data_IF_559693656043
#
_entry.id   IF_559693656043
#
_cell.length_a   1.000
_cell.length_b   1.000
_cell.length_c   1.000
_cell.angle_alpha   90.00
_cell.angle_beta   90.00
_cell.angle_gamma   90.00
#
_symmetry.space_group_name_H-M   'P 1'
#
loop_
_entity.id
_entity.type
_entity.pdbx_description
1 polymer ?
#
# COMPACT_ATOMS: atom_id res chain seq x y z
N UNK A 1 3.20 7.41 5.67
CA UNK A 1 4.20 7.00 6.15
C UNK A 1 3.40 6.37 7.55
N UNK A 2 3.18 4.99 7.83
CA UNK A 2 2.87 4.59 9.01
C UNK A 2 3.87 4.75 9.96
N UNK A 3 2.89 5.28 11.07
CA UNK A 3 3.42 5.76 12.23
C UNK A 3 4.29 4.58 13.30
N UNK A 4 5.43 4.55 13.92
CA UNK A 4 6.35 3.74 14.58
C UNK A 4 5.52 2.82 15.37
N UNK A 5 4.51 3.75 15.90
CA UNK A 5 3.74 2.63 16.73
C UNK A 5 2.64 1.52 15.87
N UNK A 6 2.88 1.32 14.77
CA UNK A 6 1.88 0.73 13.83
C UNK A 6 2.57 -0.47 13.01
N UNK A 7 3.86 -0.55 13.00
CA UNK A 7 5.15 -1.26 12.21
C UNK A 7 5.16 -2.68 12.71
N UNK A 8 4.75 -3.14 13.93
CA UNK A 8 4.31 -4.38 14.75
C UNK A 8 3.44 -5.10 14.03
N UNK A 9 2.17 -3.79 13.28
CA UNK A 9 1.03 -4.29 13.38
C UNK A 9 1.10 -4.39 11.26
N UNK A 10 1.83 -4.49 10.38
CA UNK A 10 1.87 -4.29 9.28
C UNK A 10 1.16 -5.17 8.52
N UNK A 11 1.66 -6.56 9.33
CA UNK A 11 0.77 -8.23 8.98
C UNK A 11 -1.32 -7.82 8.73
N UNK A 12 -1.66 -7.21 9.76
CA UNK A 12 -2.65 -6.98 9.87
C UNK A 12 -3.38 -5.78 9.20
N UNK A 13 -2.86 -5.31 8.64
CA UNK A 13 -2.85 -4.15 7.97
C UNK A 13 -3.06 -4.57 6.49
N UNK A 14 -2.05 -5.28 6.12
CA UNK A 14 -2.28 -6.15 4.95
C UNK A 14 -3.38 -6.92 4.37
N UNK A 15 -3.01 -7.80 5.63
CA UNK A 15 -4.48 -8.59 5.82
C UNK A 15 -5.86 -7.89 5.71
N UNK A 16 -6.07 -7.00 6.09
CA UNK A 16 -6.98 -6.03 5.83
C UNK A 16 -7.37 -4.54 5.29
N UNK A 17 -6.33 -4.92 4.35
CA UNK A 17 -6.35 -4.39 2.90
C UNK A 17 -6.87 -5.02 1.90
N UNK A 18 -6.98 -5.85 1.93
CA UNK A 18 -7.52 -7.26 1.05
C UNK A 18 -9.09 -7.40 1.35
N UNK A 19 -9.32 -7.11 2.41
CA UNK A 19 -10.89 -6.72 3.16
C UNK A 19 -12.37 -5.18 3.08
N UNK A 20 -10.93 -4.34 3.03
CA UNK A 20 -11.46 -3.18 3.27
C UNK A 20 -13.32 -2.55 2.43
N UNK A 21 -13.35 -3.33 1.38
CA UNK A 21 -14.62 -3.07 0.94
C UNK A 21 -15.85 -4.13 1.11
N UNK A 22 -15.38 -5.57 1.91
CA UNK A 22 -16.04 -6.54 1.85
C UNK A 22 -17.10 -6.62 3.17
N UNK A 23 -17.95 -7.02 3.53
CA UNK A 23 -18.99 -7.50 4.61
C UNK A 23 -18.25 -7.65 5.44
N UNK A 24 -17.28 -8.78 5.26
CA UNK A 24 -16.55 -9.29 6.63
C UNK A 24 -15.42 -8.56 7.45
N UNK A 25 -15.44 -7.54 6.59
CA UNK A 25 -14.17 -6.04 7.19
C UNK A 25 -14.52 -6.16 8.41
N UNK A 26 -15.19 -6.17 9.49
CA UNK A 26 -15.51 -5.32 10.94
C UNK A 26 -15.62 -6.79 11.94
N UNK A 27 -16.04 -8.03 11.24
CA UNK A 27 -15.72 -9.69 11.71
C UNK A 27 -14.02 -9.79 12.16
N UNK A 28 -13.57 -9.68 10.95
CA UNK A 28 -12.55 -10.04 10.63
C UNK A 28 -11.30 -8.85 11.49
N UNK A 29 -12.18 -7.58 11.48
CA UNK A 29 -10.94 -6.34 12.39
C UNK A 29 -10.89 -7.01 13.92
N UNK A 30 -12.44 -7.66 14.05
CA UNK A 30 -12.51 -7.57 15.18
C UNK A 30 -11.66 -8.84 16.34
N UNK A 31 -11.79 -9.82 14.98
CA UNK A 31 -10.79 -10.77 15.55
C UNK A 31 -9.32 -10.82 15.86
N UNK A 32 -8.82 -10.21 14.50
CA UNK A 32 -7.34 -10.16 14.48
C UNK A 32 -6.79 -9.16 15.45
N UNK A 33 -7.72 -8.25 15.88
CA UNK A 33 -7.24 -6.99 17.10
C UNK A 33 -8.03 -7.55 18.65
N UNK A 34 -8.52 -8.66 18.78
CA UNK A 34 -9.39 -8.26 20.07
C UNK A 34 -8.43 -8.63 21.13
N UNK A 35 -7.01 -9.16 21.34
CA UNK A 35 -6.29 -8.82 21.91
C UNK A 35 -5.41 -7.26 22.29
N UNK A 36 -5.56 -6.53 21.44
CA UNK A 36 -5.31 -5.23 21.98
C UNK A 36 -5.76 -4.23 22.64
N UNK A 37 -5.14 -3.05 23.10
CA UNK A 37 -5.96 -2.07 23.42
C UNK A 37 -6.74 -1.56 22.51
N UNK A 38 -7.82 -0.72 22.92
CA UNK A 38 -8.61 -0.14 22.10
C UNK A 38 -8.23 1.31 21.45
N UNK A 39 -7.13 1.99 22.14
CA UNK A 39 -6.18 3.45 21.58
C UNK A 39 -5.50 2.44 20.40
N UNK A 40 -5.06 1.30 20.32
CA UNK A 40 -4.29 0.59 19.12
C UNK A 40 -5.85 -0.03 18.37
N UNK A 41 -6.23 -0.36 18.41
CA UNK A 41 -7.84 -1.02 17.46
C UNK A 41 -7.89 0.45 16.79
N UNK A 42 -8.17 1.62 17.79
CA UNK A 42 -8.23 3.13 16.52
C UNK A 42 -7.33 3.43 15.93
N UNK A 43 -6.24 3.39 15.97
CA UNK A 43 -5.20 3.65 15.38
C UNK A 43 -4.88 2.90 14.15
N UNK A 44 -5.50 1.53 14.19
CA UNK A 44 -5.30 0.19 12.98
C UNK A 44 -6.44 0.74 11.98
N UNK A 45 -8.16 1.30 12.50
CA UNK A 45 -8.66 1.70 12.04
C UNK A 45 -8.71 2.94 11.31
N UNK A 46 -7.75 3.85 11.91
CA UNK A 46 -7.37 5.17 11.11
C UNK A 46 -6.74 5.00 10.17
N UNK A 47 -5.60 4.08 10.31
CA UNK A 47 -4.62 3.77 9.17
C UNK A 47 -5.20 2.90 8.14
N UNK A 48 -6.27 2.17 8.08
CA UNK A 48 -7.03 1.43 7.55
C UNK A 48 -7.90 2.09 6.26
N UNK A 49 -7.86 3.53 7.19
CA UNK A 49 -9.26 4.43 6.60
C UNK A 49 -8.55 5.29 5.84
N UNK A 50 -7.49 6.25 5.97
CA UNK A 50 -6.26 6.61 5.25
C UNK A 50 -5.94 6.04 4.07
N UNK A 51 -5.20 4.63 4.38
CA UNK A 51 -5.56 3.74 3.08
C UNK A 51 -6.21 3.91 2.13
N UNK A 52 -7.66 3.85 2.68
CA UNK A 52 -8.82 3.71 1.47
C UNK A 52 -9.19 5.00 0.98
N UNK A 53 -8.68 6.11 1.62
CA UNK A 53 -8.99 7.19 1.01
C UNK A 53 -8.91 7.42 -0.60
N UNK A 54 -9.96 8.05 -1.39
CA UNK A 54 -9.34 8.27 -2.98
C UNK A 54 -8.42 9.46 -3.05
N UNK A 55 -7.65 8.87 -4.13
CA UNK A 55 -6.28 10.38 -4.27
C UNK A 55 -5.98 10.14 -5.65
N UNK A 56 -5.47 11.28 -6.31
CA UNK A 56 -5.57 11.81 -7.87
C UNK A 56 -3.70 12.17 -8.11
N UNK A 57 -3.11 11.10 -7.15
CA UNK A 57 -1.46 11.51 -7.58
C UNK A 57 -1.05 10.79 -8.41
N UNK A 58 0.17 11.61 -9.30
CA UNK A 58 0.66 11.12 -10.67
C UNK A 58 1.68 10.36 -9.96
N UNK A 59 2.14 9.16 -10.83
CA UNK A 59 3.56 8.01 -10.67
C UNK A 59 4.07 8.28 -11.82
N UNK A 60 5.34 8.49 -11.29
CA UNK A 60 6.47 8.84 -12.29
C UNK A 60 8.06 7.95 -11.39
N UNK A 61 7.78 6.46 -12.26
CA UNK A 61 8.42 5.46 -11.82
C UNK A 61 10.37 5.52 -12.97
N UNK A 62 10.01 6.71 -13.72
CA UNK A 62 11.32 6.89 -14.60
C UNK A 62 12.67 6.84 -13.77
N UNK A 63 13.24 6.13 -13.83
CA UNK A 63 15.05 6.50 -13.38
C UNK A 63 14.91 5.80 -12.37
N UNK A 64 13.74 5.32 -11.47
CA UNK A 64 13.16 5.08 -9.84
C UNK A 64 13.15 3.60 -9.71
N UNK A 65 12.98 2.84 -11.16
CA UNK A 65 13.58 1.16 -10.42
C UNK A 65 13.78 0.54 -11.60
N UNK A 66 13.68 -0.88 -11.28
CA UNK A 66 14.88 -1.70 -12.20
C UNK A 66 13.63 -2.22 -12.92
N UNK A 67 13.28 -1.69 -14.27
CA UNK A 67 12.19 -1.98 -14.98
C UNK A 67 12.07 -1.12 -16.02
N UNK A 68 11.46 -1.49 -17.44
CA UNK A 68 11.26 -0.40 -18.82
C UNK A 68 10.19 0.25 -18.16
N UNK A 69 9.96 1.53 -17.86
CA UNK A 69 8.68 2.43 -18.21
C UNK A 69 8.90 3.09 -19.29
N UNK A 70 7.07 2.70 -19.07
CA UNK A 70 6.18 3.54 -19.96
C UNK A 70 4.57 4.04 -19.84
N UNK A 71 4.47 5.31 -20.67
CA UNK A 71 3.30 5.93 -20.64
C UNK A 71 1.90 4.65 -20.05
N UNK A 72 1.61 5.25 -18.89
CA UNK A 72 0.34 4.28 -18.52
C UNK A 72 -1.08 5.53 -18.41
N UNK A 73 -2.14 5.10 -19.18
CA UNK A 73 -3.55 6.09 -19.14
C UNK A 73 -4.74 5.53 -17.79
N UNK A 74 -4.70 6.42 -16.99
CA UNK A 74 -5.52 5.77 -15.87
C UNK A 74 -6.53 7.30 -15.69
N UNK A 75 -7.96 7.51 -16.17
CA UNK A 75 -8.63 8.55 -15.92
C UNK A 75 -8.39 9.67 -16.17
N UNK A 76 -7.92 9.40 -17.68
CA UNK A 76 -7.19 10.62 -18.28
C UNK A 76 -5.94 11.54 -17.75
N UNK A 77 -5.75 10.58 -16.85
CA UNK A 77 -4.16 11.28 -16.32
C UNK A 77 -3.08 10.14 -17.12
N UNK A 78 -1.80 10.73 -17.53
CA UNK A 78 -0.29 9.78 -17.42
C UNK A 78 0.13 9.68 -16.54
N UNK A 79 0.44 8.43 -16.14
CA UNK A 79 1.01 7.87 -15.22
C UNK A 79 2.30 6.96 -15.97
N UNK A 80 3.90 7.43 -16.03
CA UNK A 80 5.20 6.94 -16.22
C UNK A 80 5.36 5.17 -15.00
N UNK A 81 4.95 4.37 -15.75
CA UNK A 81 5.03 2.97 -14.80
C UNK A 81 5.74 1.70 -15.21
N UNK A 82 6.22 0.78 -14.56
CA UNK A 82 6.56 -0.30 -15.48
C UNK A 82 5.75 -1.61 -15.31
N UNK A 83 6.08 -2.94 -16.08
CA UNK A 83 5.13 -3.57 -15.97
C UNK A 83 4.64 -4.05 -14.87
N UNK A 84 5.37 -4.07 -13.77
CA UNK A 84 5.60 -4.57 -12.61
C UNK A 84 4.44 -3.22 -11.05
N UNK A 85 4.88 -2.54 -11.54
CA UNK A 85 3.76 -1.54 -11.17
C UNK A 85 2.18 -1.15 -11.67
N UNK A 86 2.65 -1.35 -12.98
CA UNK A 86 1.26 -1.87 -13.52
C UNK A 86 0.37 -2.77 -12.85
N UNK A 87 0.59 -4.09 -12.50
CA UNK A 87 0.24 -5.10 -11.65
C UNK A 87 -0.29 -4.68 -10.93
N UNK A 88 0.47 -3.87 -10.19
CA UNK A 88 0.16 -3.82 -8.61
C UNK A 88 -1.12 -2.69 -8.59
N UNK A 89 -0.44 -1.62 -9.25
CA UNK A 89 -1.60 -0.28 -9.59
C UNK A 89 -3.14 -1.06 -10.14
N UNK A 90 -3.13 -2.31 -10.85
CA UNK A 90 -4.21 -2.55 -11.18
C UNK A 90 -5.46 -3.67 -10.76
N UNK A 91 -4.12 -4.36 -9.92
CA UNK A 91 -4.97 -5.27 -8.73
C UNK A 91 -5.00 -4.64 -7.51
N UNK A 92 -4.68 -3.30 -6.75
CA UNK A 92 -4.62 -2.39 -5.88
C UNK A 92 -6.40 -1.66 -6.30
N UNK A 93 -6.74 -1.25 -7.43
CA UNK A 93 -7.84 -0.57 -8.03
C UNK A 93 -8.71 -1.57 -7.74
N UNK A 94 -8.87 -3.07 -8.48
CA UNK A 94 -9.94 -4.05 -7.71
C UNK A 94 -10.02 -4.24 -6.71
N UNK A 95 -9.03 -4.15 -5.37
CA UNK A 95 -9.11 -4.36 -4.20
C UNK A 95 -9.63 -3.14 -3.47
N UNK A 96 -9.44 -1.71 -3.48
CA UNK A 96 -9.45 -0.82 -3.04
C UNK A 96 -11.05 -0.13 -3.64
N UNK A 97 -11.02 -0.71 -4.45
CA UNK A 97 -12.74 0.06 -4.93
C UNK A 97 -12.19 0.88 -6.17
N UNK A 98 -10.95 1.62 -6.34
CA UNK A 98 -10.96 2.89 -7.24
C UNK A 98 -9.26 2.91 -6.73
N UNK A 99 -8.65 4.34 -7.15
CA UNK A 99 -7.57 4.66 -7.23
C UNK A 99 -7.69 5.70 -5.37
N UNK A 100 -6.78 5.01 -4.64
CA UNK A 100 -6.61 5.22 -3.13
C UNK A 100 -5.12 5.86 -2.68
N UNK A 101 -4.72 5.84 -1.90
CA UNK A 101 -3.61 6.34 -0.70
C UNK A 101 -2.91 4.82 -0.73
N UNK A 102 -3.44 3.92 -0.72
CA UNK A 102 -3.18 2.85 -0.81
C UNK A 102 -2.93 1.95 -1.65
N UNK A 103 -3.48 2.32 -2.83
CA UNK A 103 -2.55 1.34 -4.33
C UNK A 103 -1.60 2.60 -4.77
N UNK A 104 -0.96 3.79 -4.15
CA UNK A 104 -0.44 4.72 -4.48
C UNK A 104 0.76 4.27 -3.46
N UNK A 105 0.43 4.13 -2.32
CA UNK A 105 1.91 3.91 -1.78
C UNK A 105 2.19 2.36 -2.19
N UNK A 106 1.38 1.44 -2.67
CA UNK A 106 2.05 0.23 -2.89
C UNK A 106 2.53 0.43 -4.39
N UNK A 107 2.34 1.03 -4.95
CA UNK A 107 3.23 0.93 -6.29
C UNK A 107 4.25 1.82 -5.92
N UNK A 108 4.42 2.86 -5.51
CA UNK A 108 5.51 3.39 -4.83
C UNK A 108 6.53 2.80 -3.85
N UNK A 109 6.34 1.44 -3.34
CA UNK A 109 7.20 0.52 -2.56
C UNK A 109 7.50 -0.51 -3.10
N UNK A 110 6.98 -0.81 -4.27
CA UNK A 110 7.19 -1.74 -5.29
C UNK A 110 8.79 -2.72 -5.11
N UNK A 111 8.41 -3.68 -5.15
CA UNK A 111 10.02 -4.42 -4.86
C UNK A 111 11.44 -4.38 -5.48
N UNK A 112 11.21 -3.66 -6.75
CA UNK A 112 12.03 -3.17 -7.53
C UNK A 112 12.58 -1.96 -7.88
N UNK A 113 11.97 -1.07 -6.91
CA UNK A 113 12.22 0.30 -6.69
C UNK A 113 13.64 0.36 -5.80
N UNK A 114 14.29 1.11 -6.77
CA UNK A 114 15.85 1.24 -6.15
C UNK A 114 15.82 1.78 -4.88
N UNK A 115 15.19 2.89 -4.12
CA UNK A 115 15.20 3.14 -2.85
C UNK A 115 14.61 1.56 -1.99
N UNK A 116 13.52 1.42 -2.29
CA UNK A 116 13.44 -0.44 -1.16
C UNK A 116 14.07 -1.16 -1.01
N UNK A 117 15.04 -1.40 -2.66
CA UNK A 117 16.21 -2.06 -2.64
C UNK A 117 17.13 -1.83 -1.84
N UNK A 118 17.88 -0.84 -1.87
CA UNK A 118 18.93 -0.15 -0.92
C UNK A 118 18.34 -0.74 0.65
N UNK A 119 16.96 0.05 0.79
CA UNK A 119 16.23 -0.25 2.15
C UNK A 119 16.87 -1.45 2.95
N UNK A 120 16.41 -2.43 1.70
CA UNK A 120 16.61 -4.15 2.08
C UNK A 120 18.12 -4.40 1.97
N UNK A 121 18.86 -3.94 1.39
CA UNK A 121 20.05 -4.36 1.63
C UNK A 121 21.32 -3.71 2.82
N UNK A 122 20.50 -2.33 3.09
CA UNK A 122 21.38 -1.63 4.45
C UNK A 122 20.72 -2.79 5.25
N UNK A 123 19.82 -3.04 5.83
CA UNK A 123 18.76 -3.52 6.99
C UNK A 123 19.55 -4.95 7.13
N UNK A 124 19.85 -5.90 5.89
CA UNK A 124 19.90 -7.52 5.86
C UNK A 124 21.82 -7.31 6.06
N UNK A 125 22.51 -5.95 5.92
CA UNK A 125 23.95 -5.50 6.65
C UNK A 125 24.33 -5.36 7.69
N UNK A 126 23.13 -4.89 8.38
CA UNK A 126 22.92 -4.54 9.77
C UNK A 126 22.60 -5.29 10.60
N UNK A 127 22.05 -6.68 10.41
CA UNK A 127 21.81 -7.63 11.26
C UNK A 127 23.06 -8.27 10.94
#
# INVERSE_FOLDING_TARGET
>A
MTTDDLKEYVGIIERMKSLINSAEFDQTFSLLTADLPKSKQFLLKMELKRLAQPCDYFIDLRGHVDGEVRPFVYRGKTHYMDDNAIQIFENGIKQYGGYTLGVYEDVMNADNNFRVMHKKETAQRVK
#
